data_IF_084900302237
#
_entry.id   IF_084900302237
#
_cell.length_a   1.000
_cell.length_b   1.000
_cell.length_c   1.000
_cell.angle_alpha   90.00
_cell.angle_beta   90.00
_cell.angle_gamma   90.00
#
_symmetry.space_group_name_H-M   'P 1'
#
loop_
_entity.id
_entity.type
_entity.pdbx_description
1 polymer ?
#
# COMPACT_ATOMS: atom_id res chain seq x y z
N UNK A 1 8.22 14.92 27.56
CA UNK A 1 9.29 13.12 27.78
C UNK A 1 10.07 13.62 27.01
N UNK A 2 11.38 13.81 27.99
CA UNK A 2 12.91 14.02 27.28
C UNK A 2 13.48 12.02 26.94
N UNK A 3 13.09 11.52 27.39
CA UNK A 3 13.44 9.97 26.56
C UNK A 3 12.97 9.37 25.27
N UNK A 4 11.72 10.04 25.03
CA UNK A 4 11.22 10.09 23.40
C UNK A 4 11.72 10.81 22.28
N UNK A 5 12.24 11.93 23.07
CA UNK A 5 12.91 12.79 22.05
C UNK A 5 14.14 12.29 21.90
N UNK A 6 15.29 11.78 23.21
CA UNK A 6 16.56 10.87 22.51
C UNK A 6 16.54 10.10 22.24
N UNK A 7 15.31 9.44 21.86
CA UNK A 7 14.94 7.58 20.85
C UNK A 7 14.89 8.45 20.10
N UNK A 8 14.24 9.26 19.96
CA UNK A 8 13.76 9.50 18.54
C UNK A 8 15.38 10.11 17.73
N UNK A 9 15.58 11.07 18.56
CA UNK A 9 17.32 11.43 17.96
C UNK A 9 18.41 10.54 17.31
N UNK A 10 18.39 9.47 18.01
CA UNK A 10 19.00 8.14 17.97
C UNK A 10 18.42 7.55 16.67
N UNK A 11 17.37 7.08 16.54
CA UNK A 11 16.88 6.56 15.22
C UNK A 11 17.24 8.20 14.19
N UNK A 12 17.36 8.99 14.08
CA UNK A 12 17.19 10.02 13.13
C UNK A 12 18.47 9.78 12.44
N UNK A 13 19.80 9.88 13.45
CA UNK A 13 20.82 9.74 13.18
C UNK A 13 20.88 8.73 12.34
N UNK A 14 20.60 7.71 13.25
CA UNK A 14 20.63 6.03 11.89
C UNK A 14 19.75 6.15 10.72
N UNK A 15 19.24 6.92 10.77
CA UNK A 15 18.70 7.07 9.65
C UNK A 15 18.90 7.88 8.53
N UNK A 16 20.08 8.87 8.88
CA UNK A 16 20.70 9.82 8.14
C UNK A 16 21.93 9.48 7.74
N UNK A 17 22.50 8.28 8.43
CA UNK A 17 24.14 8.09 8.00
C UNK A 17 23.49 6.87 6.72
N UNK A 18 22.21 6.29 6.06
CA UNK A 18 22.29 5.40 4.94
C UNK A 18 22.48 6.57 3.71
N UNK A 19 22.76 5.74 2.77
CA UNK A 19 23.16 6.01 1.85
C UNK A 19 21.81 6.71 1.47
N UNK A 20 21.42 7.54 0.41
CA UNK A 20 20.34 7.83 -0.93
C UNK A 20 19.88 6.71 -1.25
N UNK A 21 20.53 5.63 -2.00
CA UNK A 21 20.36 4.35 -2.58
C UNK A 21 19.56 3.73 -1.59
N UNK A 22 20.01 3.07 -0.52
CA UNK A 22 19.29 2.04 0.44
C UNK A 22 17.94 3.02 0.98
N UNK A 23 18.32 4.23 1.33
CA UNK A 23 17.02 4.84 1.64
C UNK A 23 15.66 4.61 0.53
N UNK A 24 15.66 5.37 -0.51
CA UNK A 24 15.30 5.23 -1.78
C UNK A 24 14.52 3.36 -1.62
N UNK A 25 15.63 2.75 -1.83
CA UNK A 25 15.15 1.03 -2.07
C UNK A 25 14.08 0.89 -0.45
N UNK A 26 14.21 0.92 0.38
CA UNK A 26 13.73 0.22 1.61
C UNK A 26 12.28 1.38 1.54
N UNK A 27 12.07 2.66 0.87
CA UNK A 27 11.24 3.56 0.70
C UNK A 27 10.25 3.21 -0.48
N UNK A 28 10.90 2.59 -1.33
CA UNK A 28 10.04 1.77 -2.24
C UNK A 28 9.34 0.77 -1.78
N UNK A 29 10.15 -0.17 -1.22
CA UNK A 29 9.56 -1.77 -0.74
C UNK A 29 8.19 -1.44 0.56
N UNK A 30 8.85 -0.30 0.91
CA UNK A 30 7.40 0.41 2.27
C UNK A 30 6.19 1.24 1.16
N UNK A 31 6.17 1.94 0.43
CA UNK A 31 5.25 1.96 -1.07
C UNK A 31 4.48 0.61 -1.47
N UNK A 32 4.82 -0.08 -1.58
CA UNK A 32 4.70 -1.58 -2.48
C UNK A 32 3.71 -1.81 -0.93
N UNK A 33 4.49 -2.43 0.07
CA UNK A 33 3.28 -2.91 0.95
C UNK A 33 2.16 -2.33 1.66
N UNK A 34 2.67 -1.23 1.36
CA UNK A 34 1.12 0.16 2.25
C UNK A 34 0.37 0.28 0.58
N UNK A 35 0.52 -0.01 -0.34
CA UNK A 35 -0.05 -0.06 -1.47
C UNK A 35 -1.23 -1.76 -1.56
N UNK A 36 -0.62 -2.43 -1.11
CA UNK A 36 -0.77 -3.86 -1.00
C UNK A 36 -1.98 -4.05 0.31
N UNK A 37 -1.62 -3.35 1.20
CA UNK A 37 -2.59 -3.56 2.05
C UNK A 37 -4.11 -2.67 2.05
N UNK A 38 -3.90 -1.41 1.34
CA UNK A 38 -5.05 -0.50 0.92
C UNK A 38 -5.66 -1.85 0.17
N UNK A 39 -5.26 -2.76 -0.87
CA UNK A 39 -5.65 -3.18 -1.83
C UNK A 39 -6.68 -4.24 -1.39
N UNK A 40 -5.84 -5.00 -0.47
CA UNK A 40 -6.36 -5.71 0.15
C UNK A 40 -6.97 -5.71 0.58
N UNK A 41 -7.85 -4.61 1.09
CA UNK A 41 -8.46 -3.83 2.86
C UNK A 41 -9.93 -3.80 1.24
N UNK A 42 -9.63 -2.82 0.46
CA UNK A 42 -10.57 -2.34 -0.85
C UNK A 42 -11.21 -3.71 -1.18
N UNK A 43 -10.49 -4.53 -1.78
CA UNK A 43 -11.27 -5.80 -2.86
C UNK A 43 -12.27 -6.40 -1.53
N UNK A 44 -11.34 -6.86 -0.86
CA UNK A 44 -12.13 -8.28 0.33
C UNK A 44 -12.83 -7.74 1.53
N UNK A 45 -12.63 -6.12 1.98
CA UNK A 45 -13.66 -5.88 3.26
C UNK A 45 -12.30 -6.30 4.05
N UNK A 46 -11.37 -6.83 4.01
CA UNK A 46 -10.51 -7.68 5.06
C UNK A 46 -9.76 -6.84 5.63
N UNK A 47 -8.90 -6.49 7.15
CA UNK A 47 -8.32 -6.02 7.88
C UNK A 47 -6.91 -6.43 7.78
N UNK A 48 -6.95 -7.93 7.24
CA UNK A 48 -5.50 -9.11 7.09
C UNK A 48 -4.73 -8.38 6.73
N UNK A 49 -4.46 -7.65 5.13
CA UNK A 49 -3.53 -6.98 4.72
C UNK A 49 -3.27 -6.15 5.40
N UNK A 50 -3.83 -5.28 6.06
CA UNK A 50 -2.97 -4.02 7.14
C UNK A 50 -2.62 -4.52 8.27
N UNK A 51 -3.07 -5.82 8.67
CA UNK A 51 -2.75 -6.46 10.00
C UNK A 51 -1.25 -7.63 9.58
N UNK A 52 -0.84 -7.57 8.73
CA UNK A 52 0.27 -8.49 7.96
C UNK A 52 1.11 -7.48 7.22
N UNK A 53 0.95 -6.51 6.54
CA UNK A 53 1.69 -5.45 5.81
C UNK A 53 2.27 -4.55 6.75
N UNK A 54 1.75 -4.30 7.81
CA UNK A 54 1.94 -3.16 8.77
C UNK A 54 3.07 -3.32 9.47
N UNK A 55 2.91 -4.92 10.32
CA UNK A 55 4.28 -5.22 11.32
C UNK A 55 5.56 -5.35 10.20
N UNK A 56 5.53 -6.30 8.77
CA UNK A 56 6.13 -6.42 7.80
C UNK A 56 7.29 -5.40 7.56
N UNK A 57 6.77 -3.84 6.96
CA UNK A 57 7.22 -3.43 6.94
C UNK A 57 8.00 -2.06 8.09
N UNK A 58 7.60 -2.26 9.41
CA UNK A 58 8.01 -1.77 10.77
C UNK A 58 9.77 -2.73 10.92
N UNK A 59 9.25 -3.98 10.71
CA UNK A 59 10.22 -5.09 11.82
C UNK A 59 11.12 -5.30 10.54
N UNK A 60 11.05 -4.86 8.84
CA UNK A 60 12.03 -5.05 8.29
C UNK A 60 12.95 -3.62 8.14
N UNK A 61 12.65 -2.58 8.74
CA UNK A 61 13.27 -1.20 8.90
C UNK A 61 12.76 -0.70 7.06
N UNK A 62 11.67 -0.55 6.81
CA UNK A 62 11.50 0.33 5.62
C UNK A 62 11.15 1.53 6.03
N UNK A 63 11.37 2.05 5.04
CA UNK A 63 11.63 3.87 5.15
C UNK A 63 9.87 4.71 4.76
N UNK A 64 9.18 4.91 6.20
CA UNK A 64 7.74 5.36 5.51
C UNK A 64 7.63 6.67 6.24
N UNK A 65 7.48 8.00 5.00
CA UNK A 65 7.53 8.94 5.09
C UNK A 65 6.60 10.05 6.36
N UNK A 66 5.60 9.64 6.51
CA UNK A 66 4.76 9.76 7.76
C UNK A 66 5.23 9.71 8.93
N UNK A 67 5.71 8.22 8.96
CA UNK A 67 6.43 8.12 9.90
C UNK A 67 8.24 8.52 10.87
N UNK A 68 8.76 9.02 9.29
CA UNK A 68 9.87 10.01 9.51
C UNK A 68 9.72 11.27 9.73
N UNK A 69 8.62 11.71 9.50
CA UNK A 69 8.42 13.07 9.62
C UNK A 69 8.18 13.36 11.04
N UNK A 70 7.23 12.46 11.54
CA UNK A 70 7.12 11.84 12.91
C UNK A 70 8.39 12.09 13.82
N UNK A 71 9.45 11.22 13.71
CA UNK A 71 10.74 11.08 14.01
C UNK A 71 11.50 12.42 14.20
N UNK A 72 11.38 12.69 12.95
CA UNK A 72 12.44 13.91 12.58
C UNK A 72 11.65 15.32 13.51
N UNK A 73 10.01 15.65 13.59
CA UNK A 73 9.54 15.88 14.77
C UNK A 73 9.79 16.17 16.01
N UNK A 74 9.72 15.16 16.38
CA UNK A 74 9.73 14.92 17.91
C UNK A 74 10.96 14.70 18.21
N UNK A 75 12.29 14.46 17.26
CA UNK A 75 13.51 14.92 17.60
C UNK A 75 13.86 15.87 17.94
N UNK A 76 12.94 17.30 17.42
CA UNK A 76 13.32 18.65 16.98
C UNK A 76 14.76 18.54 15.99
N UNK A 77 15.51 17.68 15.30
CA UNK A 77 16.07 18.03 14.55
C UNK A 77 15.89 18.12 12.96
N UNK A 78 16.04 19.51 12.74
CA UNK A 78 15.88 20.62 11.77
C UNK A 78 16.67 20.96 11.12
N UNK A 79 17.28 19.61 9.48
CA UNK A 79 18.06 20.34 9.14
C UNK A 79 18.16 20.05 8.04
N UNK A 80 19.27 20.24 6.59
CA UNK A 80 18.68 20.36 5.13
C UNK A 80 18.94 18.83 4.73
N UNK A 81 19.92 18.34 5.51
CA UNK A 81 19.84 16.87 5.14
C UNK A 81 18.39 15.83 5.60
N UNK A 82 18.10 16.28 6.51
CA UNK A 82 16.71 15.59 7.12
C UNK A 82 15.42 16.08 6.05
N UNK A 83 15.60 17.40 5.51
CA UNK A 83 14.70 17.66 4.49
C UNK A 83 15.10 16.70 3.58
N UNK A 84 16.17 16.55 2.71
CA UNK A 84 16.26 15.91 1.71
C UNK A 84 15.97 14.13 1.87
N UNK A 85 16.35 13.84 3.12
CA UNK A 85 16.00 12.90 3.22
C UNK A 85 14.42 11.92 3.08
N UNK A 86 13.63 13.18 3.94
CA UNK A 86 12.47 12.99 3.78
C UNK A 86 11.98 13.27 1.96
N UNK A 87 12.17 14.08 1.25
CA UNK A 87 12.02 13.93 -0.01
C UNK A 87 12.26 12.42 -0.48
N UNK A 88 13.67 12.05 -0.47
CA UNK A 88 14.16 10.68 -0.63
C UNK A 88 12.71 9.39 -0.79
N UNK A 89 12.78 9.40 0.45
CA UNK A 89 11.18 8.58 1.06
C UNK A 89 9.97 9.21 0.71
N UNK A 90 9.61 10.43 0.71
CA UNK A 90 8.32 10.37 -0.33
C UNK A 90 8.25 9.60 -1.59
N UNK A 91 9.37 10.15 -2.12
CA UNK A 91 9.61 9.89 -3.86
C UNK A 91 9.59 7.69 -4.40
N UNK A 92 10.45 7.76 -3.31
CA UNK A 92 10.28 6.07 -3.06
C UNK A 92 9.09 5.61 -2.84
N UNK A 93 8.28 6.01 -1.85
CA UNK A 93 6.82 5.35 -1.26
C UNK A 93 5.96 5.44 -2.58
N UNK A 94 5.85 6.80 -2.91
CA UNK A 94 5.23 6.95 -4.49
C UNK A 94 5.60 6.39 -5.59
N UNK A 95 7.25 6.14 -5.72
CA UNK A 95 7.33 5.02 -6.58
C UNK A 95 6.87 4.01 -6.30
N UNK A 96 6.68 3.23 -5.33
CA UNK A 96 6.96 1.77 -5.03
C UNK A 96 5.18 1.27 -5.29
N UNK A 97 4.21 2.68 -4.84
CA UNK A 97 2.64 2.18 -4.81
C UNK A 97 2.56 2.22 -6.53
N UNK A 98 2.56 2.99 -6.88
CA UNK A 98 2.69 3.28 -8.95
C UNK A 98 3.23 2.04 -9.26
N UNK A 99 4.63 1.21 -9.16
CA UNK A 99 5.26 0.29 -9.48
C UNK A 99 3.95 -1.18 -9.32
N UNK A 100 3.55 -1.04 -7.98
CA UNK A 100 2.76 -2.17 -8.04
C UNK A 100 1.55 -2.24 -8.68
N UNK A 101 0.97 -0.48 -8.80
CA UNK A 101 -0.07 -0.16 -9.50
C UNK A 101 -0.28 -0.40 -11.14
N UNK A 102 1.07 -0.47 -11.54
CA UNK A 102 1.31 -0.50 -13.08
C UNK A 102 1.55 -2.29 -12.66
N UNK A 103 2.14 -3.17 -12.37
CA UNK A 103 2.05 -4.39 -12.31
C UNK A 103 0.32 -5.12 -12.37
N UNK A 104 -0.12 -4.48 -11.35
CA UNK A 104 -1.45 -5.35 -11.01
C UNK A 104 -2.06 -4.76 -12.14
N UNK A 105 -2.16 -3.59 -13.15
CA UNK A 105 -2.67 -3.83 -14.38
C UNK A 105 -2.09 -4.22 -15.24
N UNK A 106 -1.05 -4.92 -15.65
CA UNK A 106 -0.44 -5.76 -16.52
C UNK A 106 -1.03 -7.02 -16.03
N UNK A 107 -1.34 -7.53 -14.98
CA UNK A 107 -1.73 -8.70 -14.59
C UNK A 107 -3.29 -8.86 -14.59
N UNK A 108 -3.64 -7.77 -14.77
CA UNK A 108 -5.37 -7.52 -14.78
C UNK A 108 -6.11 -8.70 -16.61
N UNK A 109 -6.03 -9.63 -15.94
CA UNK A 109 -6.76 -10.54 -16.92
C UNK A 109 -7.90 -9.68 -17.74
N UNK A 110 -8.29 -9.47 -19.07
CA UNK A 110 -9.62 -9.01 -19.74
C UNK A 110 -10.46 -9.54 -18.89
N UNK A 111 -11.39 -8.67 -18.61
CA UNK A 111 -12.59 -9.46 -17.95
C UNK A 111 -13.06 -10.47 -18.89
N UNK A 112 -13.38 -11.82 -18.88
CA UNK A 112 -13.91 -12.79 -19.13
C UNK A 112 -15.75 -12.61 -19.84
N UNK A 113 -15.52 -12.41 -20.70
CA UNK A 113 -17.11 -12.08 -21.10
C UNK A 113 -17.89 -13.14 -20.60
N UNK A 114 -19.11 -12.22 -19.57
CA UNK A 114 -19.87 -13.04 -19.17
C UNK A 114 -20.46 -14.00 -20.46
N UNK A 115 -20.45 -14.67 -20.19
CA UNK A 115 -21.35 -15.61 -21.30
C UNK A 115 -22.42 -15.63 -21.74
N UNK A 116 -23.64 -14.69 -21.75
CA UNK A 116 -24.77 -14.72 -21.72
C UNK A 116 -25.53 -15.81 -22.06
N UNK A 117 -26.08 -16.71 -20.49
CA UNK A 117 -27.08 -17.53 -20.71
C UNK A 117 -28.30 -17.31 -21.60
N UNK A 118 -28.26 -18.39 -22.89
CA UNK A 118 -29.58 -18.15 -23.03
C UNK A 118 -30.47 -18.28 -22.95
N UNK A 119 -31.74 -17.49 -22.99
CA UNK A 119 -32.90 -16.68 -22.75
C UNK A 119 -33.67 -17.97 -23.19
N UNK A 120 -33.84 -19.19 -22.95
CA UNK A 120 -34.83 -20.43 -23.04
C UNK A 120 -35.25 -20.82 -21.70
N UNK A 121 -35.17 -20.42 -20.99
CA UNK A 121 -36.20 -20.90 -19.51
C UNK A 121 -37.65 -19.96 -19.24
N UNK A 122 -37.60 -18.74 -20.03
CA UNK A 122 -38.84 -18.09 -19.96
C UNK A 122 -40.17 -18.22 -21.08
N UNK A 123 -39.48 -18.78 -21.71
CA UNK A 123 -40.94 -19.17 -22.87
C UNK A 123 -41.25 -20.41 -22.94
N UNK A 124 -40.73 -21.48 -21.92
CA UNK A 124 -41.58 -22.82 -21.27
C UNK A 124 -42.66 -22.40 -19.91
N UNK A 125 -42.45 -21.48 -19.60
CA UNK A 125 -43.27 -21.29 -18.26
C UNK A 125 -44.56 -20.42 -18.95
N UNK A 126 -44.36 -19.63 -19.75
CA UNK A 126 -45.87 -19.17 -20.83
C UNK A 126 -46.43 -19.90 -21.13
N UNK A 127 -45.77 -21.39 -21.52
CA UNK A 127 -46.97 -22.00 -22.43
C UNK A 127 -47.44 -22.84 -21.87
N UNK A 128 -46.85 -23.59 -20.12
CA UNK A 128 -47.87 -24.54 -19.35
C UNK A 128 -49.04 -23.57 -18.63
N UNK A 129 -48.68 -21.99 -18.68
CA UNK A 129 -49.49 -21.00 -17.78
C UNK A 129 -51.06 -21.08 -19.46
N UNK A 130 -50.92 -21.23 -20.41
CA UNK A 130 -51.73 -20.93 -21.06
C UNK A 130 -52.75 -22.25 -21.58
N UNK A 131 -52.11 -23.47 -20.49
CA UNK A 131 -52.88 -24.92 -21.17
C UNK A 131 -53.71 -24.88 -19.87
N UNK A 132 -53.76 -24.25 -19.12
CA UNK A 132 -55.00 -24.16 -17.57
C UNK A 132 -55.81 -23.62 -17.28
N UNK A 133 -56.60 -22.74 -18.15
CA UNK A 133 -57.62 -22.07 -18.69
C UNK A 133 -58.75 -23.09 -19.58
#
# INVERSE_FOLDING_TARGET
>A
LPELGQKAALLCEGKLSQTALETLIRAMFCGILMYLAVVIYRKNQSVWGIFFCVPVFILSGFEHSIANMFYFSSSGIVSFDAFVYLWIVIFGNAAGALLMTFLLFLCREKPTQKQSLPKQTEEKSEDTRNLMV
#
